data_IF_700329612996
#
_entry.id   IF_700329612996
#
_cell.length_a   1.000
_cell.length_b   1.000
_cell.length_c   1.000
_cell.angle_alpha   90.00
_cell.angle_beta   90.00
_cell.angle_gamma   90.00
#
_symmetry.space_group_name_H-M   'P 1'
#
loop_
_entity.id
_entity.type
_entity.pdbx_description
1 polymer ?
#
# COMPACT_ATOMS: atom_id res chain seq x y z
N UNK A 1 -0.81 21.62 19.08
CA UNK A 1 0.20 21.14 19.27
C UNK A 1 0.67 19.87 19.38
N UNK A 2 -0.24 18.77 20.48
CA UNK A 2 -0.39 17.46 20.21
C UNK A 2 -0.97 16.84 19.55
N UNK A 3 -1.90 17.08 18.82
CA UNK A 3 -2.88 16.55 17.54
C UNK A 3 -1.59 16.50 16.11
N UNK A 4 -1.06 17.54 16.11
CA UNK A 4 0.00 17.68 14.91
C UNK A 4 1.30 16.27 15.57
N UNK A 5 1.51 16.66 16.34
CA UNK A 5 2.81 15.91 17.11
C UNK A 5 2.61 14.17 17.16
N UNK A 6 1.07 14.15 17.43
CA UNK A 6 0.57 12.85 17.05
C UNK A 6 0.16 12.10 16.06
N UNK A 7 -0.27 13.14 15.15
CA UNK A 7 -0.13 12.65 13.21
C UNK A 7 0.97 12.87 12.49
N UNK A 8 1.70 13.49 13.23
CA UNK A 8 3.54 13.43 12.60
C UNK A 8 3.98 11.68 13.07
N UNK A 9 4.31 11.70 14.35
CA UNK A 9 4.34 10.20 15.09
C UNK A 9 3.47 9.30 14.31
N UNK A 10 2.42 9.35 14.14
CA UNK A 10 1.36 8.25 13.62
C UNK A 10 2.00 7.56 12.49
N UNK A 11 1.84 8.44 11.56
CA UNK A 11 2.69 8.77 10.06
C UNK A 11 3.96 8.13 9.91
N UNK A 12 4.69 8.34 10.81
CA UNK A 12 6.24 8.33 10.81
C UNK A 12 6.17 5.82 11.39
N UNK A 13 5.55 6.13 12.28
CA UNK A 13 5.45 4.86 13.21
C UNK A 13 4.45 3.90 12.80
N UNK A 14 3.62 4.33 11.87
CA UNK A 14 2.71 3.67 11.18
C UNK A 14 2.99 3.61 9.35
N UNK A 15 3.99 3.69 9.21
CA UNK A 15 4.80 3.97 7.82
C UNK A 15 4.61 2.01 7.07
N UNK A 16 4.83 1.12 7.43
CA UNK A 16 4.57 0.02 7.51
C UNK A 16 3.53 -0.95 7.91
N UNK A 17 2.68 -0.46 8.97
CA UNK A 17 1.53 -0.90 8.74
C UNK A 17 0.31 -0.10 8.60
N UNK A 18 -0.28 -1.68 7.61
CA UNK A 18 -1.31 -1.13 7.11
C UNK A 18 -2.00 -2.43 7.15
N UNK A 19 -3.85 -1.96 6.68
CA UNK A 19 -4.76 -3.03 6.94
C UNK A 19 -4.71 -3.35 5.35
N UNK A 20 -4.36 -2.94 4.41
CA UNK A 20 -4.49 -2.97 3.02
C UNK A 20 -2.78 -3.65 2.34
N UNK A 21 -3.35 -4.14 1.37
CA UNK A 21 -1.49 -4.37 0.71
C UNK A 21 -1.56 -3.05 -0.03
N UNK A 22 -0.29 -2.59 0.32
CA UNK A 22 0.53 -1.44 0.05
C UNK A 22 1.66 -1.56 -0.86
N UNK A 23 2.09 -0.81 -1.64
CA UNK A 23 3.75 -0.50 -2.82
C UNK A 23 4.87 -0.75 -1.72
N UNK A 24 4.87 -0.26 -0.82
CA UNK A 24 6.16 -1.48 0.48
C UNK A 24 5.95 -2.89 0.53
N UNK A 25 4.84 -2.90 0.61
CA UNK A 25 4.66 -4.53 0.71
C UNK A 25 5.10 -5.60 -0.08
N UNK A 26 5.40 -5.24 -1.87
CA UNK A 26 5.10 -5.60 -3.44
C UNK A 26 6.78 -5.42 -2.93
N UNK A 27 7.38 -3.82 -2.17
CA UNK A 27 8.46 -3.71 -3.08
C UNK A 27 9.45 -4.61 -1.74
N UNK A 28 9.51 -4.98 -0.51
CA UNK A 28 9.68 -5.78 0.58
C UNK A 28 10.04 -7.10 0.01
N UNK A 29 8.81 -7.92 -0.29
CA UNK A 29 8.25 -9.17 -0.86
C UNK A 29 9.61 -9.44 -1.91
N UNK A 30 9.75 -8.41 -3.42
CA UNK A 30 10.54 -8.42 -3.88
C UNK A 30 12.05 -9.08 -3.63
N UNK A 31 12.23 -7.55 -2.95
CA UNK A 31 13.76 -7.60 -2.21
C UNK A 31 14.25 -8.76 -1.69
N UNK A 32 13.29 -9.21 -0.51
CA UNK A 32 13.15 -10.68 0.14
C UNK A 32 13.35 -12.05 -0.92
N UNK A 33 12.54 -11.82 -1.71
CA UNK A 33 12.61 -12.80 -2.99
C UNK A 33 13.66 -12.82 -3.62
N UNK A 34 14.41 -11.75 -3.97
CA UNK A 34 15.55 -11.98 -4.75
C UNK A 34 16.95 -12.18 -3.52
N UNK A 35 16.48 -11.74 -2.71
CA UNK A 35 17.67 -12.40 -1.33
C UNK A 35 17.82 -13.57 -1.27
N UNK A 36 16.68 -14.33 -0.94
CA UNK A 36 16.37 -16.04 -0.68
C UNK A 36 16.72 -16.90 -1.88
N UNK A 37 16.16 -16.53 -3.01
CA UNK A 37 17.66 -16.74 -4.61
C UNK A 37 18.73 -17.03 -4.35
N UNK A 38 19.57 -16.52 -3.53
CA UNK A 38 20.84 -16.83 -3.41
C UNK A 38 20.67 -17.95 -2.61
N UNK A 39 20.28 -18.78 -1.60
CA UNK A 39 19.87 -19.57 -1.10
C UNK A 39 19.47 -20.81 -1.49
N UNK A 40 18.29 -20.29 -2.43
CA UNK A 40 17.06 -21.73 -3.15
C UNK A 40 16.44 -20.77 -3.70
N UNK A 41 16.65 -21.22 -5.14
CA UNK A 41 16.16 -20.34 -6.40
C UNK A 41 14.87 -20.85 -6.53
N UNK A 42 13.70 -21.46 -5.97
CA UNK A 42 12.61 -22.16 -6.03
C UNK A 42 11.93 -21.38 -4.68
N UNK A 43 12.71 -20.72 -4.15
CA UNK A 43 11.93 -20.29 -3.36
C UNK A 43 11.60 -18.52 -3.47
N UNK A 44 10.07 -18.25 -3.13
CA UNK A 44 9.51 -17.15 -3.40
C UNK A 44 8.50 -16.66 -2.54
N UNK A 45 8.99 -15.08 -1.96
CA UNK A 45 8.65 -14.26 -0.61
C UNK A 45 6.98 -14.14 -1.14
N UNK A 46 6.36 -14.31 -0.85
CA UNK A 46 4.10 -13.26 -1.03
C UNK A 46 4.08 -12.22 -0.64
N UNK A 47 3.89 -11.40 -1.06
CA UNK A 47 3.69 -10.14 -0.82
C UNK A 47 2.22 -10.37 0.53
N UNK A 48 1.58 -10.66 0.56
CA UNK A 48 0.70 -11.48 1.48
C UNK A 48 1.27 -11.98 2.80
N UNK A 49 2.44 -12.52 2.17
CA UNK A 49 3.06 -13.10 3.89
C UNK A 49 3.29 -12.15 4.82
N UNK A 50 3.68 -10.87 5.18
CA UNK A 50 3.54 -10.04 5.75
C UNK A 50 1.95 -9.53 6.53
N UNK A 51 0.51 -9.57 4.99
CA UNK A 51 0.02 -8.98 5.49
C UNK A 51 -1.25 -9.18 6.97
N UNK A 52 -1.23 -10.55 7.85
CA UNK A 52 -1.55 -10.53 8.85
C UNK A 52 -0.98 -9.95 9.99
N UNK A 53 0.42 -9.93 10.05
CA UNK A 53 1.07 -8.88 10.92
C UNK A 53 1.48 -7.59 10.65
N UNK A 54 1.20 -6.68 9.69
CA UNK A 54 0.82 -5.46 9.29
C UNK A 54 -0.86 -5.18 9.70
N UNK A 55 -1.63 -5.68 9.42
CA UNK A 55 -2.83 -5.83 9.76
C UNK A 55 -3.22 -6.06 11.66
N UNK A 56 -2.67 -6.76 11.96
CA UNK A 56 -2.40 -7.03 13.42
C UNK A 56 -1.64 -5.71 14.38
N UNK A 57 -0.21 -5.56 13.48
CA UNK A 57 0.38 -4.13 14.29
C UNK A 57 -0.44 -2.69 14.23
N UNK A 58 -1.29 -2.75 13.14
CA UNK A 58 -2.16 -1.30 13.10
C UNK A 58 -2.96 -0.86 14.20
N UNK A 59 -3.69 -2.08 14.63
CA UNK A 59 -4.37 -2.16 15.44
C UNK A 59 -3.50 -1.86 17.37
N UNK A 60 -2.39 -2.82 17.19
CA UNK A 60 -1.30 -2.49 18.43
C UNK A 60 -1.13 -1.11 18.36
N UNK A 61 -0.47 -1.02 17.14
CA UNK A 61 0.05 1.12 17.11
C UNK A 61 -1.18 1.89 17.45
N UNK A 62 -2.08 1.71 16.75
CA UNK A 62 -3.23 2.61 17.57
C UNK A 62 -3.67 2.88 18.50
N UNK A 63 -3.64 1.94 19.60
CA UNK A 63 -4.09 1.90 21.11
C UNK A 63 -2.63 2.39 21.43
N UNK A 64 -1.40 1.87 21.33
CA UNK A 64 0.09 2.53 22.25
C UNK A 64 0.08 3.35 21.91
N UNK A 65 -0.05 4.50 20.61
CA UNK A 65 0.12 5.61 20.04
C UNK A 65 -1.36 6.36 20.66
N UNK A 66 -2.21 6.13 20.91
CA UNK A 66 -3.40 6.76 21.09
C UNK A 66 -2.82 7.05 22.86
N UNK A 67 -2.86 5.66 23.55
CA UNK A 67 -2.44 5.76 25.03
C UNK A 67 -0.94 6.92 25.01
N UNK A 68 -0.06 6.18 24.66
CA UNK A 68 1.25 7.21 24.78
C UNK A 68 0.71 9.13 24.55
N UNK A 69 -0.27 9.25 23.17
CA UNK A 69 -0.27 10.50 22.86
C UNK A 69 -1.35 11.34 24.30
N UNK A 70 -2.94 10.60 24.66
CA UNK A 70 -3.69 10.69 25.61
C UNK A 70 -2.67 11.21 27.01
N UNK A 71 -1.68 9.78 27.49
CA UNK A 71 -1.65 9.52 29.04
C UNK A 71 0.19 10.70 29.33
N UNK A 72 0.95 11.05 28.45
CA UNK A 72 2.70 11.21 28.22
C UNK A 72 2.18 12.43 27.27
N UNK A 73 1.81 12.95 26.48
CA UNK A 73 2.50 13.80 25.55
C UNK A 73 1.29 15.06 25.95
N UNK A 74 -0.17 14.72 25.52
CA UNK A 74 -0.89 15.89 26.36
C UNK A 74 -0.74 16.09 27.01
N UNK A 75 -0.57 16.14 28.12
CA UNK A 75 -0.64 16.04 29.87
C UNK A 75 0.91 16.93 30.04
N UNK A 76 1.53 16.88 29.41
CA UNK A 76 3.09 17.66 29.46
C UNK A 76 2.77 18.87 28.51
N UNK A 77 1.93 18.84 27.14
CA UNK A 77 1.52 20.28 26.47
C UNK A 77 0.63 21.08 27.20
N UNK A 78 -0.15 21.05 28.34
CA UNK A 78 -0.70 21.72 29.28
C UNK A 78 -2.18 22.26 28.46
N UNK A 79 -3.24 22.89 29.31
CA UNK A 79 -4.79 23.00 28.63
C UNK A 79 -4.67 24.31 28.01
N UNK A 80 -4.76 23.71 26.14
CA UNK A 80 -5.09 25.32 25.39
C UNK A 80 -5.76 25.80 26.16
N UNK A 81 -5.28 27.24 25.94
CA UNK A 81 -6.75 28.29 25.85
C UNK A 81 -6.75 29.17 24.53
N UNK A 82 -6.18 28.76 23.59
CA UNK A 82 -6.53 29.76 22.39
C UNK A 82 -7.40 28.79 21.34
N UNK A 83 -8.56 30.30 21.01
CA UNK A 83 -9.73 29.94 20.32
C UNK A 83 -9.13 29.66 18.62
N UNK A 84 -9.22 28.57 18.32
CA UNK A 84 -8.50 28.41 16.84
C UNK A 84 -9.73 29.20 15.94
N UNK A 85 -9.54 29.99 14.91
CA UNK A 85 -10.33 30.48 13.30
C UNK A 85 -9.81 29.55 12.42
N UNK A 86 -9.07 28.22 12.81
CA UNK A 86 -9.06 27.41 11.82
C UNK A 86 -10.14 26.48 11.74
N UNK A 87 -11.61 26.83 11.17
CA UNK A 87 -12.35 25.95 10.50
C UNK A 87 -11.85 24.73 9.47
N UNK A 88 -12.10 23.62 10.38
CA UNK A 88 -11.72 22.57 9.18
C UNK A 88 -12.57 22.31 7.72
N UNK A 89 -11.66 22.71 7.06
CA UNK A 89 -12.37 22.70 5.46
C UNK A 89 -13.35 21.57 5.36
N UNK A 90 -14.39 22.12 5.27
CA UNK A 90 -15.72 20.88 5.20
C UNK A 90 -15.76 20.55 3.91
N UNK A 91 -15.67 19.85 3.80
CA UNK A 91 -15.88 18.87 2.27
C UNK A 91 -16.73 19.34 0.98
N UNK A 92 -16.72 20.46 0.14
CA UNK A 92 -17.12 20.72 -1.25
C UNK A 92 -18.31 19.97 -1.72
N UNK A 93 -19.15 20.66 -2.11
CA UNK A 93 -20.27 19.32 -2.39
C UNK A 93 -20.29 18.44 -3.34
N UNK A 94 -18.98 19.09 -4.36
CA UNK A 94 -18.32 18.23 -5.51
C UNK A 94 -17.21 17.24 -4.68
N UNK A 95 -16.66 17.46 -4.09
CA UNK A 95 -15.46 16.61 -3.09
C UNK A 95 -16.51 15.11 -3.15
N UNK A 96 -17.69 15.57 -2.02
CA UNK A 96 -18.79 15.03 -1.37
C UNK A 96 -19.40 13.69 -2.31
N UNK A 97 -19.82 14.37 -3.52
CA UNK A 97 -20.28 13.26 -4.74
C UNK A 97 -19.57 12.75 -4.79
N UNK A 98 -18.01 13.58 -5.31
CA UNK A 98 -16.95 12.29 -5.88
C UNK A 98 -16.71 11.52 -5.04
N UNK A 99 -16.57 11.53 -3.56
CA UNK A 99 -16.56 10.39 -2.74
C UNK A 99 -17.23 9.50 -2.60
N UNK A 100 -18.77 9.67 -2.46
CA UNK A 100 -19.76 8.52 -2.88
C UNK A 100 -19.81 8.34 -4.55
N UNK A 101 -19.45 8.76 -5.43
CA UNK A 101 -19.04 7.37 -6.70
C UNK A 101 -17.91 6.89 -6.50
N UNK A 102 -16.70 7.04 -5.78
CA UNK A 102 -15.71 6.56 -5.30
C UNK A 102 -15.67 5.37 -4.77
N UNK A 103 -16.49 4.75 -3.56
CA UNK A 103 -17.44 4.56 -2.48
C UNK A 103 -18.15 3.39 -3.63
N UNK A 104 -18.92 4.34 -4.20
CA UNK A 104 -19.81 2.63 -5.10
C UNK A 104 -18.86 1.71 -6.24
N UNK A 105 -18.00 2.73 -6.36
CA UNK A 105 -16.83 2.00 -8.05
C UNK A 105 -16.48 0.98 -7.26
N UNK A 106 -15.78 1.98 -5.74
CA UNK A 106 -14.96 0.75 -5.20
C UNK A 106 -16.00 -0.74 -4.60
N UNK A 107 -17.21 -0.69 -4.45
CA UNK A 107 -18.05 -1.73 -3.45
C UNK A 107 -18.01 -2.69 -5.21
N UNK A 108 -18.30 -2.05 -6.14
CA UNK A 108 -18.74 -2.39 -7.45
C UNK A 108 -17.60 -3.89 -7.90
N UNK A 109 -16.66 -2.77 -8.13
CA UNK A 109 -15.43 -3.28 -7.78
C UNK A 109 -15.07 -4.89 -6.93
N UNK A 110 -15.20 -4.72 -5.77
CA UNK A 110 -15.00 -5.60 -4.53
C UNK A 110 -16.04 -6.74 -5.00
N UNK A 111 -17.14 -6.35 -5.22
CA UNK A 111 -18.36 -7.29 -5.45
C UNK A 111 -17.97 -8.24 -6.94
N UNK A 112 -17.18 -7.24 -8.16
CA UNK A 112 -17.00 -8.01 -9.24
C UNK A 112 -16.12 -9.34 -9.02
N UNK A 113 -14.62 -8.75 -8.09
CA UNK A 113 -13.37 -9.18 -7.99
C UNK A 113 -14.26 -10.91 -6.49
N UNK A 114 -14.74 -10.36 -5.71
CA UNK A 114 -15.75 -11.75 -5.32
C UNK A 114 -16.60 -12.54 -5.82
N UNK A 115 -17.53 -12.10 -7.00
CA UNK A 115 -18.01 -13.24 -7.92
C UNK A 115 -17.17 -13.90 -9.14
N UNK A 116 -15.78 -13.32 -9.11
CA UNK A 116 -14.43 -14.35 -9.99
C UNK A 116 -14.07 -15.05 -9.05
N UNK A 117 -13.78 -14.89 -7.80
CA UNK A 117 -12.88 -15.77 -6.41
C UNK A 117 -13.76 -16.75 -5.79
N UNK A 118 -14.93 -16.40 -5.11
CA UNK A 118 -15.92 -16.60 -4.27
C UNK A 118 -16.49 -18.18 -5.05
N UNK A 119 -17.33 -18.16 -5.96
CA UNK A 119 -18.18 -19.19 -6.74
C UNK A 119 -16.81 -20.64 -7.26
N UNK A 120 -16.88 -21.76 -6.86
CA UNK A 120 -16.29 -23.12 -7.22
C UNK A 120 -15.75 -22.85 -8.35
N UNK A 121 -16.19 -22.04 -9.67
CA UNK A 121 -16.05 -22.22 -11.09
C UNK A 121 -15.56 -20.35 -11.22
N UNK A 122 -15.03 -19.62 -9.90
CA UNK A 122 -14.70 -18.56 -10.63
C UNK A 122 -13.04 -18.49 -11.20
N UNK A 123 -12.52 -17.68 -12.52
CA UNK A 123 -12.01 -17.09 -12.63
C UNK A 123 -10.42 -17.05 -12.19
N UNK A 124 -10.13 -16.60 -11.09
CA UNK A 124 -9.32 -16.61 -10.13
C UNK A 124 -8.81 -17.54 -9.41
N UNK A 125 -9.62 -18.58 -9.19
CA UNK A 125 -9.31 -19.46 -8.23
C UNK A 125 -8.14 -20.53 -8.96
N UNK A 126 -7.39 -21.63 -7.68
CA UNK A 126 -6.84 -22.74 -8.76
C UNK A 126 -7.97 -23.46 -9.59
N UNK A 127 -7.75 -23.87 -10.80
CA UNK A 127 -8.18 -24.64 -11.81
C UNK A 127 -8.01 -26.10 -11.31
N UNK A 128 -7.72 -26.32 -10.53
CA UNK A 128 -7.23 -27.97 -10.37
C UNK A 128 -7.83 -27.87 -8.92
N UNK A 129 -7.65 -27.25 -8.13
CA UNK A 129 -7.79 -27.67 -6.38
C UNK A 129 -9.10 -26.79 -6.22
N UNK A 130 -9.09 -26.02 -6.63
CA UNK A 130 -10.54 -25.21 -6.12
C UNK A 130 -9.92 -24.17 -5.02
N UNK A 131 -8.47 -23.98 -4.71
CA UNK A 131 -8.36 -23.45 -3.03
C UNK A 131 -8.11 -21.95 -3.64
N UNK A 132 -8.19 -21.22 -2.56
CA UNK A 132 -8.08 -19.66 -2.73
C UNK A 132 -6.35 -20.00 -2.75
N UNK A 133 -5.95 -20.42 -2.03
CA UNK A 133 -4.09 -20.41 -1.43
C UNK A 133 -3.81 -22.02 -1.64
N UNK A 134 -2.85 -22.35 -2.76
CA UNK A 134 -2.60 -20.86 -4.01
C UNK A 134 -3.49 -20.74 -4.81
N UNK A 135 -3.61 -19.91 -5.65
CA UNK A 135 -4.23 -19.69 -6.78
C UNK A 135 -4.22 -17.92 -7.63
N UNK A 136 -4.33 -17.46 -8.64
CA UNK A 136 -3.94 -16.53 -9.70
C UNK A 136 -4.54 -15.32 -9.28
N UNK A 137 -5.75 -15.32 -8.20
CA UNK A 137 -5.90 -14.34 -7.43
C UNK A 137 -4.58 -13.57 -6.50
N UNK A 138 -4.21 -14.70 -5.47
CA UNK A 138 -3.02 -14.20 -4.69
C UNK A 138 -1.95 -14.15 -5.46
N UNK A 139 -1.65 -14.59 -6.65
CA UNK A 139 -0.23 -14.52 -7.05
C UNK A 139 -0.22 -12.93 -7.70
N UNK A 140 -1.57 -12.79 -8.46
CA UNK A 140 -2.21 -11.31 -9.30
C UNK A 140 -2.69 -10.50 -8.56
N UNK A 141 -2.18 -10.52 -6.82
CA UNK A 141 -2.48 -9.61 -5.96
C UNK A 141 -2.50 -8.24 -6.54
N UNK A 142 -1.16 -7.97 -6.74
CA UNK A 142 -0.37 -6.66 -7.64
C UNK A 142 -1.22 -5.84 -8.57
N UNK A 143 -1.20 -6.71 -9.45
CA UNK A 143 -2.09 -6.09 -10.98
C UNK A 143 -3.71 -5.40 -10.29
N UNK A 144 -4.00 -6.14 -9.71
CA UNK A 144 -5.63 -6.25 -9.19
C UNK A 144 -5.86 -5.16 -8.38
N UNK A 145 -4.46 -4.95 -7.17
CA UNK A 145 -4.82 -3.72 -6.19
C UNK A 145 -4.41 -2.27 -7.44
N UNK A 146 -3.77 -2.64 -8.23
CA UNK A 146 -3.03 -1.18 -9.42
C UNK A 146 -4.71 -1.23 -9.86
N UNK A 147 -5.06 -1.92 -10.40
CA UNK A 147 -6.22 -1.55 -11.17
C UNK A 147 -7.51 -1.47 -10.52
N UNK A 148 -7.95 -1.71 -8.88
CA UNK A 148 -8.76 -1.47 -8.09
C UNK A 148 -8.28 0.57 -8.09
N UNK A 149 -7.13 0.94 -7.49
CA UNK A 149 -7.21 2.05 -7.09
C UNK A 149 -7.02 2.50 -8.42
N UNK A 150 -6.30 2.63 -9.69
CA UNK A 150 -6.79 3.16 -10.49
C UNK A 150 -8.33 3.31 -10.97
N UNK A 151 -9.07 2.70 -11.16
CA UNK A 151 -10.47 2.47 -11.49
C UNK A 151 -11.49 3.61 -10.68
N UNK A 152 -11.08 3.58 -9.15
CA UNK A 152 -11.79 4.43 -8.15
C UNK A 152 -10.88 5.89 -7.97
N UNK A 153 -9.69 6.15 -8.52
CA UNK A 153 -9.26 7.55 -8.57
C UNK A 153 -9.71 7.88 -9.95
N UNK A 154 -9.74 7.23 -11.16
CA UNK A 154 -10.19 7.62 -12.32
C UNK A 154 -12.09 8.15 -11.91
N UNK A 155 -12.98 7.37 -11.09
CA UNK A 155 -14.16 7.75 -10.75
C UNK A 155 -14.08 8.93 -9.84
N UNK A 156 -13.21 8.89 -9.12
CA UNK A 156 -13.15 10.11 -8.31
C UNK A 156 -12.69 11.63 -9.23
N UNK A 157 -11.78 11.17 -9.97
CA UNK A 157 -11.27 12.28 -10.62
C UNK A 157 -11.83 12.72 -11.65
N UNK A 158 -13.01 11.83 -12.16
CA UNK A 158 -13.86 12.20 -13.35
C UNK A 158 -15.36 13.49 -12.52
N UNK A 159 -15.83 12.24 -11.43
CA UNK A 159 -16.86 12.91 -10.76
C UNK A 159 -16.69 14.53 -9.82
N UNK A 160 -15.29 14.72 -9.72
CA UNK A 160 -14.99 15.68 -8.90
C UNK A 160 -14.35 16.94 -10.24
N UNK A 161 -14.71 16.34 -11.47
CA UNK A 161 -14.16 17.51 -12.68
C UNK A 161 -12.88 17.83 -12.76
N UNK A 162 -11.93 17.08 -12.31
CA UNK A 162 -10.53 16.94 -11.98
C UNK A 162 -9.98 16.59 -13.40
N UNK A 163 -11.13 15.69 -13.36
CA UNK A 163 -10.59 14.73 -15.12
C UNK A 163 -11.73 15.19 -15.91
N UNK A 164 -11.48 15.79 -17.18
CA UNK A 164 -12.44 16.40 -18.28
C UNK A 164 -12.77 15.91 -19.41
N UNK A 165 -11.41 15.46 -19.51
CA UNK A 165 -10.88 15.08 -21.41
C UNK A 165 -9.27 14.05 -20.98
N UNK A 166 -9.74 13.08 -21.71
CA UNK A 166 -9.02 11.81 -21.78
C UNK A 166 -7.76 12.52 -21.89
N UNK A 167 -6.97 13.01 -22.24
CA UNK A 167 -6.00 14.13 -22.86
C UNK A 167 -5.33 14.64 -21.22
N UNK A 168 -6.12 15.20 -20.21
CA UNK A 168 -5.84 15.01 -18.87
C UNK A 168 -5.36 13.89 -18.51
N UNK A 169 -5.39 12.32 -18.27
CA UNK A 169 -4.93 11.97 -17.61
C UNK A 169 -3.46 11.37 -17.58
N UNK A 170 -2.39 11.39 -18.92
CA UNK A 170 -1.31 11.39 -18.91
C UNK A 170 -0.55 12.43 -17.80
N UNK A 171 -1.27 13.45 -17.93
CA UNK A 171 -0.49 14.19 -17.22
C UNK A 171 -0.23 14.21 -16.01
N UNK A 172 -1.47 13.87 -15.00
CA UNK A 172 -1.98 13.16 -13.78
C UNK A 172 -0.92 11.61 -13.74
N UNK A 173 -0.70 10.85 -14.34
CA UNK A 173 0.10 9.77 -14.14
C UNK A 173 1.78 9.94 -14.22
N UNK A 174 1.72 11.01 -14.77
CA UNK A 174 3.83 11.76 -14.72
C UNK A 174 4.27 12.45 -13.84
N UNK A 175 3.60 13.18 -12.75
CA UNK A 175 3.57 13.57 -11.87
C UNK A 175 3.70 12.76 -10.67
N UNK A 176 3.54 11.53 -10.03
CA UNK A 176 4.03 10.53 -9.26
C UNK A 176 5.27 9.60 -10.09
N UNK A 177 4.92 9.86 -11.43
CA UNK A 177 6.72 9.17 -11.66
C UNK A 177 7.82 9.63 -11.76
N UNK A 178 7.48 11.19 -11.68
CA UNK A 178 8.36 12.16 -11.33
C UNK A 178 9.35 12.22 -10.11
N UNK A 179 8.49 12.01 -8.99
CA UNK A 179 8.72 12.19 -7.60
C UNK A 179 9.28 10.53 -7.53
N UNK A 180 9.21 8.84 -8.04
CA UNK A 180 10.19 8.04 -7.93
C UNK A 180 11.25 7.95 -9.24
N UNK A 181 11.67 9.31 -9.44
CA UNK A 181 13.12 9.29 -10.70
C UNK A 181 14.16 8.86 -9.64
N UNK A 182 14.58 9.88 -8.72
CA UNK A 182 15.33 9.63 -7.30
C UNK A 182 15.21 7.97 -6.96
N UNK A 183 14.06 7.51 -6.90
CA UNK A 183 14.37 5.98 -6.21
C UNK A 183 15.01 4.79 -7.26
N UNK A 184 14.39 5.51 -8.13
CA UNK A 184 14.79 4.21 -9.70
C UNK A 184 16.14 4.32 -10.01
N UNK A 185 16.55 5.76 -9.85
CA UNK A 185 18.07 5.94 -10.10
C UNK A 185 19.17 5.49 -8.90
N UNK A 186 18.47 4.84 -7.72
CA UNK A 186 19.59 4.51 -6.57
C UNK A 186 18.97 3.02 -6.52
N UNK A 187 18.02 2.13 -6.73
CA UNK A 187 17.38 0.92 -7.13
C UNK A 187 18.30 0.38 -8.10
N UNK A 188 18.89 1.11 -9.25
CA UNK A 188 19.57 0.59 -10.16
C UNK A 188 21.00 -0.24 -9.97
N UNK A 189 21.64 0.55 -9.41
CA UNK A 189 22.98 0.09 -9.03
C UNK A 189 23.09 -0.99 -7.68
N UNK A 190 22.22 -0.44 -6.98
CA UNK A 190 21.61 -1.58 -5.87
C UNK A 190 21.34 -3.26 -6.78
N UNK A 191 20.04 -3.35 -7.93
CA UNK A 191 20.01 -4.60 -8.68
C UNK A 191 21.19 -4.44 -9.61
N UNK A 192 21.96 -3.83 -10.01
CA UNK A 192 23.38 -4.54 -10.66
C UNK A 192 24.18 -5.01 -9.66
N UNK A 193 24.37 -4.55 -8.30
CA UNK A 193 25.38 -5.34 -7.68
C UNK A 193 24.61 -6.27 -7.27
N UNK A 194 23.69 -6.54 -6.88
CA UNK A 194 22.90 -8.05 -6.19
C UNK A 194 23.06 -9.09 -7.36
N UNK A 195 22.56 -8.65 -8.55
CA UNK A 195 23.07 -9.45 -9.64
C UNK A 195 24.44 -10.02 -9.94
N UNK A 196 25.46 -9.25 -9.79
CA UNK A 196 26.49 -9.60 -9.60
C UNK A 196 27.22 -10.88 -8.74
N UNK A 197 26.79 -10.13 -7.80
CA UNK A 197 26.80 -10.70 -6.51
C UNK A 197 26.61 -11.88 -6.17
N UNK A 198 25.10 -12.22 -7.11
CA UNK A 198 24.45 -13.63 -7.06
C UNK A 198 25.25 -14.69 -8.40
N UNK A 199 25.62 -13.54 -9.23
CA UNK A 199 26.51 -14.16 -10.68
C UNK A 199 27.91 -15.00 -10.04
N UNK A 200 28.35 -14.38 -9.12
CA UNK A 200 30.13 -14.46 -8.37
C UNK A 200 29.96 -15.60 -7.75
N UNK A 201 28.69 -15.82 -7.46
CA UNK A 201 28.41 -16.80 -6.25
C UNK A 201 29.06 -16.71 -4.66
N UNK A 202 29.39 -15.42 -4.53
CA UNK A 202 30.11 -14.84 -3.25
C UNK A 202 28.98 -14.73 -2.04
N UNK A 203 27.58 -14.41 -2.87
CA UNK A 203 26.29 -14.55 -1.40
C UNK A 203 26.59 -15.98 -0.62
N UNK A 204 26.68 -17.23 -1.21
CA UNK A 204 26.45 -18.68 -0.96
C UNK A 204 28.03 -18.95 0.05
N UNK A 205 29.20 -18.39 -0.45
CA UNK A 205 30.58 -18.51 0.02
C UNK A 205 30.50 -17.11 1.55
N UNK A 206 29.46 -16.47 1.38
CA UNK A 206 29.25 -15.63 2.92
C UNK A 206 28.18 -16.44 4.04
N UNK A 207 27.51 -16.95 3.42
CA UNK A 207 25.99 -17.82 3.61
C UNK A 207 26.71 -18.89 4.82
N UNK A 208 27.80 -19.27 4.05
CA UNK A 208 28.22 -20.10 5.08
C UNK A 208 29.60 -20.40 5.85
N UNK A 209 30.34 -19.47 5.75
CA UNK A 209 31.34 -18.77 6.34
C UNK A 209 30.89 -18.40 7.50
#
# INVERSE_FOLDING_TARGET
MAGLLSAIAGVGCGFTANLLIVTTDVLLSGISTEAAKTIDAAMHVSVIDNWYFMASSVIVLTLVGGLITDKIIEPRLGKWEGRSDEKLETLSKEQRFGLRVAGIVSLVFIAMVALMVVPENGILRDQVKHTVLPSPFIQGIVPLIILFFFVVSLAYGIATGKIRRQADLPQLMIEPMKEMAGFIVMVFPLAQFVAMFNWSNMGKFMAVA
#
